data_IF_736628447859
#
_entry.id   IF_736628447859
#
_cell.length_a   1.000
_cell.length_b   1.000
_cell.length_c   1.000
_cell.angle_alpha   90.00
_cell.angle_beta   90.00
_cell.angle_gamma   90.00
#
_symmetry.space_group_name_H-M   'P 1'
#
loop_
_entity.id
_entity.type
_entity.pdbx_description
1 polymer ?
#
# COMPACT_ATOMS: atom_id res chain seq x y z
N UNK A 1 -0.90 -11.67 33.22
CA UNK A 1 0.11 -12.11 34.37
C UNK A 1 1.59 -11.38 33.75
N UNK A 2 2.13 -11.22 35.19
CA UNK A 2 1.61 -10.78 36.53
C UNK A 2 2.58 -9.59 36.72
N UNK A 3 2.21 -8.94 37.73
CA UNK A 3 2.86 -7.60 38.46
C UNK A 3 4.24 -8.45 39.41
N UNK A 4 5.05 -8.00 40.07
CA UNK A 4 6.44 -8.17 41.02
C UNK A 4 6.54 -7.39 41.54
N UNK A 5 5.80 -6.51 42.48
CA UNK A 5 6.97 -5.53 43.18
C UNK A 5 7.93 -5.94 44.16
N UNK A 6 8.55 -5.10 44.71
CA UNK A 6 9.43 -4.82 45.68
C UNK A 6 10.60 -5.90 46.72
N UNK A 7 11.78 -5.21 46.89
CA UNK A 7 12.14 -5.13 48.56
C UNK A 7 13.43 -3.77 48.27
N UNK A 8 12.89 -3.12 49.05
CA UNK A 8 14.19 -2.13 49.74
C UNK A 8 14.35 -2.41 50.95
N UNK A 9 15.13 -2.47 51.12
CA UNK A 9 15.28 -2.90 52.89
C UNK A 9 16.19 -1.40 53.35
N UNK A 10 15.43 -0.82 54.40
CA UNK A 10 15.83 0.45 54.81
C UNK A 10 17.07 -0.15 55.77
N UNK A 11 17.85 1.14 55.93
CA UNK A 11 19.36 0.53 57.24
C UNK A 11 19.28 2.11 58.05
N UNK A 12 18.71 1.53 59.48
CA UNK A 12 18.98 3.31 60.13
C UNK A 12 20.37 2.85 60.80
N UNK A 13 21.26 4.01 60.78
CA UNK A 13 22.23 4.29 61.30
C UNK A 13 22.11 5.45 62.49
N UNK A 14 22.27 5.12 63.94
CA UNK A 14 22.13 5.69 65.29
C UNK A 14 23.68 5.85 65.53
N UNK A 15 23.78 7.66 66.06
CA UNK A 15 24.64 7.51 66.21
C UNK A 15 24.66 8.90 67.84
N UNK A 16 25.50 8.80 68.75
CA UNK A 16 25.67 9.46 69.83
C UNK A 16 27.31 9.72 70.33
N UNK A 17 27.39 11.03 70.16
CA UNK A 17 28.51 11.64 70.62
C UNK A 17 28.80 12.30 72.00
N UNK A 18 30.03 11.77 72.97
CA UNK A 18 29.71 12.34 74.15
C UNK A 18 30.10 13.63 74.68
N UNK A 19 30.17 14.46 75.23
CA UNK A 19 30.83 15.31 75.61
C UNK A 19 31.88 15.79 76.75
N UNK A 20 32.85 16.46 76.51
CA UNK A 20 33.23 16.88 77.81
C UNK A 20 34.60 17.82 77.65
N UNK A 21 35.40 18.82 78.39
CA UNK A 21 35.93 19.88 78.24
C UNK A 21 35.34 21.05 77.76
N UNK A 22 35.51 22.07 78.67
CA UNK A 22 35.30 23.62 78.18
C UNK A 22 35.14 23.96 76.86
N UNK A 23 34.00 24.54 76.39
CA UNK A 23 33.38 24.62 74.80
C UNK A 23 34.50 25.41 74.08
N UNK A 24 35.29 24.68 73.36
CA UNK A 24 35.66 24.89 72.42
C UNK A 24 35.17 25.91 71.18
N UNK A 25 35.76 27.32 71.48
CA UNK A 25 35.31 28.42 69.98
C UNK A 25 35.24 28.12 68.71
N UNK A 26 34.03 27.67 67.97
CA UNK A 26 33.59 26.91 66.75
C UNK A 26 33.72 28.29 65.53
N UNK A 27 34.24 28.17 64.77
CA UNK A 27 34.35 28.61 63.60
C UNK A 27 33.36 27.68 62.58
N UNK A 28 32.14 28.59 62.14
CA UNK A 28 31.37 28.22 60.94
C UNK A 28 31.60 28.72 59.55
N UNK A 29 31.53 28.19 58.67
CA UNK A 29 31.60 28.76 57.66
C UNK A 29 30.34 28.43 56.38
N UNK A 30 29.94 29.36 55.96
CA UNK A 30 28.58 29.77 55.11
C UNK A 30 29.19 29.45 53.62
N UNK A 31 29.04 28.40 53.14
CA UNK A 31 29.11 27.71 51.36
C UNK A 31 28.05 27.98 50.97
N UNK A 32 28.32 28.51 49.65
CA UNK A 32 26.44 27.67 49.19
C UNK A 32 26.59 28.47 47.53
N UNK A 33 25.81 28.65 46.55
CA UNK A 33 25.32 29.30 45.28
C UNK A 33 24.41 31.12 45.90
N UNK A 34 24.73 32.41 45.35
CA UNK A 34 24.05 32.72 45.42
C UNK A 34 22.56 32.74 45.82
N UNK A 35 21.62 33.83 46.57
CA UNK A 35 20.71 33.42 46.73
C UNK A 35 20.38 32.65 48.21
N UNK A 36 21.22 31.47 48.16
CA UNK A 36 20.60 30.36 49.45
C UNK A 36 20.74 30.82 50.56
N UNK A 37 20.56 32.67 50.80
CA UNK A 37 19.89 32.71 52.10
C UNK A 37 21.56 32.48 53.65
N UNK A 38 22.43 32.49 52.42
CA UNK A 38 24.07 32.54 53.69
C UNK A 38 24.07 33.57 54.48
N UNK A 39 23.90 35.03 54.36
CA UNK A 39 23.92 35.82 55.09
C UNK A 39 22.79 36.35 55.97
N UNK A 40 21.71 35.73 55.67
CA UNK A 40 20.36 35.42 56.37
C UNK A 40 20.25 34.22 57.95
N UNK A 41 20.70 33.40 57.35
CA UNK A 41 21.45 32.35 58.02
C UNK A 41 22.33 32.76 58.99
N UNK A 42 23.85 33.54 58.89
CA UNK A 42 24.60 33.77 59.55
C UNK A 42 23.88 34.93 60.69
N UNK A 43 23.54 35.95 60.40
CA UNK A 43 22.46 36.65 60.80
C UNK A 43 21.69 36.17 62.18
N UNK A 44 21.25 34.97 61.68
CA UNK A 44 20.35 34.05 62.44
C UNK A 44 21.18 33.81 63.80
N UNK A 45 22.54 33.39 62.99
CA UNK A 45 23.52 32.45 64.45
C UNK A 45 23.82 33.42 65.39
N UNK A 46 24.50 34.87 64.88
CA UNK A 46 25.30 35.70 65.48
C UNK A 46 24.24 36.29 65.82
N UNK A 47 22.50 36.23 65.97
CA UNK A 47 21.46 36.97 67.03
C UNK A 47 21.20 38.31 66.74
N UNK A 48 21.93 38.58 65.86
CA UNK A 48 22.39 40.17 65.54
C UNK A 48 22.37 40.43 63.80
N UNK A 49 21.83 41.43 63.27
CA UNK A 49 22.12 42.04 62.04
C UNK A 49 23.88 42.23 61.36
N UNK A 50 24.70 41.11 61.86
CA UNK A 50 25.65 41.49 61.66
C UNK A 50 26.53 41.51 59.91
N UNK A 51 25.54 41.22 58.66
CA UNK A 51 25.72 40.87 57.46
C UNK A 51 24.80 41.47 56.86
N UNK A 52 25.03 42.25 56.21
CA UNK A 52 23.83 42.82 54.97
C UNK A 52 23.25 41.43 54.06
N UNK A 53 21.83 41.47 54.31
CA UNK A 53 21.32 40.12 53.88
C UNK A 53 20.01 41.08 53.20
N UNK A 54 20.10 41.30 51.79
CA UNK A 54 19.10 41.53 51.05
C UNK A 54 18.66 40.52 50.03
N UNK A 55 17.18 40.80 48.94
CA UNK A 55 16.80 39.88 48.44
C UNK A 55 17.31 40.48 47.17
N UNK A 56 18.39 40.22 46.64
CA UNK A 56 18.43 40.40 44.86
C UNK A 56 18.64 39.07 44.39
N UNK A 57 18.92 39.39 42.90
CA UNK A 57 19.41 39.15 41.69
C UNK A 57 21.00 38.58 41.58
N UNK A 58 21.78 39.58 41.94
CA UNK A 58 23.10 39.91 42.37
C UNK A 58 23.64 39.35 44.11
N UNK A 59 24.87 39.14 43.82
CA UNK A 59 26.28 39.18 44.83
C UNK A 59 25.52 40.13 46.05
N UNK A 60 24.77 39.82 46.91
CA UNK A 60 25.65 41.28 47.89
C UNK A 60 26.74 41.28 48.78
N UNK A 61 26.76 39.45 49.20
CA UNK A 61 28.53 39.51 49.72
C UNK A 61 29.46 39.11 48.89
N UNK A 62 30.33 40.60 49.14
CA UNK A 62 31.63 40.11 47.73
C UNK A 62 32.68 39.77 48.42
N UNK A 63 32.86 39.76 49.44
CA UNK A 63 34.36 38.86 49.92
C UNK A 63 33.98 38.79 51.30
N UNK A 64 34.79 37.61 51.15
CA UNK A 64 34.56 37.19 52.95
C UNK A 64 34.89 37.87 54.17
N UNK A 65 33.79 37.57 54.86
CA UNK A 65 33.59 38.42 56.32
C UNK A 65 33.30 37.55 57.13
N UNK A 66 33.78 37.61 58.54
CA UNK A 66 34.11 37.12 60.03
C UNK A 66 33.28 37.98 60.71
N UNK A 67 32.40 37.41 61.76
CA UNK A 67 31.89 38.42 62.95
C UNK A 67 31.86 37.21 63.81
N UNK A 68 31.72 37.39 65.16
CA UNK A 68 31.93 36.40 66.14
C UNK A 68 30.63 37.12 67.15
N UNK A 69 30.83 35.99 68.02
CA UNK A 69 29.07 36.70 69.00
C UNK A 69 29.47 35.57 70.46
N UNK A 70 29.32 35.81 71.68
CA UNK A 70 29.88 34.94 72.84
C UNK A 70 28.62 34.36 72.54
N UNK A 71 28.46 32.95 73.25
CA UNK A 71 27.42 31.67 73.41
C UNK A 71 27.36 31.40 75.23
N UNK A 72 26.35 31.79 75.45
CA UNK A 72 26.50 31.26 77.58
C UNK A 72 25.22 30.21 77.11
N UNK A 73 26.23 29.24 78.15
CA UNK A 73 25.51 28.03 78.28
C UNK A 73 25.93 27.49 80.17
N UNK A 74 25.08 27.97 80.59
CA UNK A 74 25.18 28.20 81.92
C UNK A 74 26.14 28.87 82.48
N UNK A 75 27.28 28.58 83.33
CA UNK A 75 28.68 28.97 83.09
C UNK A 75 29.98 28.96 82.60
N UNK A 76 29.52 28.03 81.56
CA UNK A 76 30.55 28.38 79.95
C UNK A 76 30.27 29.42 79.19
N UNK A 77 31.41 30.11 78.71
CA UNK A 77 31.04 30.98 77.30
C UNK A 77 32.17 30.36 76.30
N UNK A 78 31.66 30.22 75.00
CA UNK A 78 32.32 30.11 73.81
C UNK A 78 32.38 31.21 72.85
N UNK A 79 32.80 31.59 72.01
CA UNK A 79 32.91 31.89 70.70
C UNK A 79 32.67 31.67 69.50
N UNK A 80 31.64 32.21 68.91
CA UNK A 80 30.85 31.20 67.71
C UNK A 80 31.19 32.45 66.39
N UNK A 81 32.16 31.80 65.81
CA UNK A 81 32.94 32.78 64.64
C UNK A 81 31.55 32.17 63.24
N UNK A 82 31.40 33.31 62.57
CA UNK A 82 30.41 33.23 61.45
C UNK A 82 31.18 33.77 60.54
N UNK A 83 31.69 33.16 59.16
CA UNK A 83 32.75 33.71 58.66
C UNK A 83 31.26 33.22 57.40
N UNK A 84 30.62 34.60 56.44
CA UNK A 84 29.70 34.61 55.52
C UNK A 84 30.85 34.52 54.07
N UNK A 85 30.31 34.33 52.83
CA UNK A 85 31.18 33.44 52.09
C UNK A 85 30.63 34.07 50.90
N UNK A 86 31.18 34.86 49.77
CA UNK A 86 30.53 35.09 48.35
C UNK A 86 29.62 33.70 47.40
N UNK A 87 28.40 33.96 46.86
CA UNK A 87 27.76 33.19 46.38
C UNK A 87 28.75 32.80 45.49
N UNK A 88 29.06 31.28 45.02
CA UNK A 88 30.17 30.70 43.81
C UNK A 88 29.51 30.44 42.37
N UNK A 89 28.23 31.03 42.16
CA UNK A 89 27.53 31.29 40.93
C UNK A 89 27.16 29.60 40.39
N UNK A 90 27.07 28.64 41.17
CA UNK A 90 26.61 27.36 40.67
C UNK A 90 27.87 26.52 40.15
N UNK A 91 29.50 27.19 40.15
CA UNK A 91 30.82 26.84 39.87
C UNK A 91 31.20 25.82 41.15
N UNK A 92 32.19 24.92 40.92
CA UNK A 92 32.74 24.24 41.39
C UNK A 92 33.52 25.64 42.27
N UNK A 93 34.10 25.01 43.49
CA UNK A 93 34.53 26.06 44.81
C UNK A 93 36.07 25.76 44.44
N UNK A 94 36.72 26.89 44.30
CA UNK A 94 38.48 26.52 44.27
C UNK A 94 39.15 27.19 45.54
N UNK A 95 40.93 26.36 45.18
CA UNK A 95 41.62 27.01 46.22
C UNK A 95 41.24 28.80 46.87
N UNK A 96 41.15 29.36 46.11
CA UNK A 96 40.94 30.68 45.83
C UNK A 96 40.29 31.30 47.05
N UNK A 97 38.90 30.16 47.13
CA UNK A 97 38.34 30.61 48.10
C UNK A 97 38.62 30.24 49.86
N UNK A 98 39.24 28.99 49.52
CA UNK A 98 39.87 28.47 50.98
C UNK A 98 40.82 29.70 51.43
N UNK A 99 41.83 30.04 50.54
CA UNK A 99 42.67 31.07 51.02
C UNK A 99 42.20 32.23 51.31
N UNK A 100 41.17 32.81 50.77
CA UNK A 100 40.24 33.81 51.48
C UNK A 100 39.64 33.63 52.65
N UNK A 101 39.06 32.57 53.02
CA UNK A 101 38.78 32.19 54.49
C UNK A 101 39.86 32.17 55.51
N UNK A 102 40.94 32.01 54.89
CA UNK A 102 41.77 31.85 55.52
C UNK A 102 42.11 32.92 56.14
N UNK A 103 42.68 33.73 55.46
CA UNK A 103 42.96 35.40 55.70
C UNK A 103 42.19 36.11 56.41
N UNK A 104 40.41 35.99 56.41
CA UNK A 104 39.50 36.31 57.06
C UNK A 104 39.87 36.19 58.32
N UNK A 105 39.83 34.84 58.52
CA UNK A 105 40.08 34.16 59.99
C UNK A 105 41.43 34.36 60.64
N UNK A 106 42.10 34.97 60.26
CA UNK A 106 43.68 35.35 60.47
C UNK A 106 43.75 36.84 61.05
N UNK A 107 42.78 37.61 60.34
CA UNK A 107 42.78 38.87 60.15
C UNK A 107 42.51 39.55 61.95
N UNK A 108 41.14 38.81 62.21
CA UNK A 108 40.77 38.71 64.07
C UNK A 108 41.93 38.03 65.12
N UNK A 109 42.44 37.30 64.44
CA UNK A 109 43.55 36.93 65.22
C UNK A 109 44.67 37.81 65.69
N UNK A 110 44.95 38.84 64.53
CA UNK A 110 45.93 40.39 64.99
C UNK A 110 45.49 41.43 66.19
N UNK A 111 44.30 41.36 66.50
CA UNK A 111 43.24 42.12 67.46
C UNK A 111 43.33 41.53 68.69
N UNK A 112 43.30 40.22 69.26
CA UNK A 112 43.26 39.48 70.07
C UNK A 112 44.54 38.94 70.38
N UNK A 113 45.63 39.55 70.17
CA UNK A 113 47.27 39.01 70.46
C UNK A 113 46.94 38.05 72.06
N UNK A 114 47.82 37.21 71.96
CA UNK A 114 47.76 36.34 73.12
C UNK A 114 46.86 35.01 73.68
N UNK A 115 46.47 34.07 72.74
CA UNK A 115 47.33 32.95 73.31
C UNK A 115 46.94 31.65 72.68
N UNK A 116 47.76 30.52 72.60
CA UNK A 116 47.93 29.29 72.17
C UNK A 116 47.49 29.72 70.51
N UNK A 117 49.04 29.30 70.35
CA UNK A 117 49.34 27.71 69.49
C UNK A 117 49.11 26.73 69.86
N UNK A 118 47.63 25.74 69.59
CA UNK A 118 47.45 24.38 69.28
C UNK A 118 46.35 24.39 68.40
N UNK A 119 45.92 24.34 68.01
CA UNK A 119 44.64 23.32 67.07
C UNK A 119 44.66 23.30 65.65
N UNK A 120 45.56 22.22 65.59
CA UNK A 120 45.92 21.44 63.99
C UNK A 120 46.09 19.83 64.90
N UNK A 121 44.60 19.24 64.48
CA UNK A 121 44.68 17.58 64.26
C UNK A 121 43.63 17.30 65.19
N UNK A 122 42.23 17.91 64.92
CA UNK A 122 40.93 17.64 65.69
C UNK A 122 40.13 17.80 63.84
N UNK A 123 40.50 17.43 62.97
CA UNK A 123 39.50 17.91 61.58
C UNK A 123 40.58 16.79 60.16
N UNK A 124 41.24 16.41 60.33
CA UNK A 124 41.74 15.34 59.15
C UNK A 124 41.16 13.97 59.11
N UNK A 125 40.27 13.98 60.29
CA UNK A 125 39.92 12.05 60.45
C UNK A 125 38.44 12.48 59.80
N UNK A 126 37.73 12.90 60.46
CA UNK A 126 36.53 13.48 59.34
C UNK A 126 36.46 13.94 58.21
N UNK A 127 36.82 14.67 57.80
CA UNK A 127 37.05 14.86 56.65
C UNK A 127 37.95 13.86 55.30
N UNK A 128 38.15 12.75 56.15
CA UNK A 128 39.19 11.54 55.45
C UNK A 128 37.45 10.79 55.18
N UNK A 129 36.67 10.72 56.42
CA UNK A 129 35.74 9.87 56.30
C UNK A 129 34.45 10.61 55.16
N UNK A 130 34.32 11.88 54.82
CA UNK A 130 33.22 12.17 54.53
C UNK A 130 33.82 12.30 52.88
N UNK A 131 35.26 12.02 52.91
CA UNK A 131 35.72 12.36 51.06
C UNK A 131 35.55 10.69 50.72
N UNK A 132 36.09 9.52 51.41
CA UNK A 132 35.72 7.89 51.56
C UNK A 132 33.98 7.79 50.71
N UNK A 133 33.49 8.38 51.67
CA UNK A 133 32.10 8.24 51.41
C UNK A 133 31.83 8.88 50.36
N UNK A 134 31.90 10.11 49.58
CA UNK A 134 31.13 10.89 48.91
C UNK A 134 31.94 9.49 47.03
N UNK A 135 33.66 9.67 47.32
CA UNK A 135 34.41 9.12 46.59
C UNK A 135 33.78 7.93 46.15
N UNK A 136 33.02 6.81 47.02
CA UNK A 136 32.42 5.60 46.73
C UNK A 136 31.04 5.58 46.38
N UNK A 137 30.36 6.58 46.73
CA UNK A 137 29.03 6.86 45.89
C UNK A 137 29.08 7.35 44.81
N UNK A 138 29.77 7.90 44.66
CA UNK A 138 30.31 8.76 43.27
C UNK A 138 30.31 7.76 42.12
N UNK A 139 31.65 6.76 42.49
CA UNK A 139 32.08 5.71 41.58
C UNK A 139 31.03 4.80 41.38
N UNK A 140 30.34 4.71 42.57
CA UNK A 140 28.83 3.02 42.39
C UNK A 140 28.01 3.87 41.38
N UNK A 141 27.62 4.97 41.24
CA UNK A 141 26.73 5.66 40.78
C UNK A 141 27.36 5.48 39.28
N UNK A 142 28.48 5.77 39.06
CA UNK A 142 29.11 6.40 37.57
C UNK A 142 29.14 4.36 36.99
N UNK A 143 29.43 3.83 37.66
CA UNK A 143 29.65 2.30 37.04
C UNK A 143 28.41 1.48 37.18
N UNK A 144 27.10 1.95 37.81
CA UNK A 144 25.86 1.90 37.37
C UNK A 144 25.67 2.58 35.87
N UNK A 145 25.83 3.83 35.72
CA UNK A 145 25.17 4.57 34.95
C UNK A 145 26.34 4.27 33.39
N UNK A 146 27.15 3.47 33.62
CA UNK A 146 27.90 2.91 32.47
C UNK A 146 27.44 1.45 32.41
N UNK A 147 27.16 0.77 33.00
CA UNK A 147 26.40 -0.71 32.71
C UNK A 147 25.04 -0.43 31.71
N UNK A 148 24.35 0.74 32.70
CA UNK A 148 23.05 1.23 31.74
C UNK A 148 23.28 1.89 30.10
N UNK A 149 24.14 2.58 30.45
CA UNK A 149 24.44 3.07 29.19
C UNK A 149 24.82 1.86 28.08
N UNK A 150 25.77 0.73 28.50
CA UNK A 150 26.15 -0.26 27.83
C UNK A 150 24.68 -1.42 27.01
N UNK A 151 24.25 -1.32 28.22
CA UNK A 151 22.98 -1.98 27.82
C UNK A 151 21.84 -1.08 27.07
N UNK A 152 21.72 -0.19 26.78
CA UNK A 152 21.28 0.33 26.17
C UNK A 152 21.72 0.98 24.75
N UNK A 153 22.79 0.89 24.61
CA UNK A 153 23.89 0.70 23.17
C UNK A 153 23.35 -0.52 22.45
N UNK A 154 23.47 -1.70 23.48
CA UNK A 154 23.05 -2.95 22.81
C UNK A 154 22.10 -2.91 22.18
N UNK A 155 20.64 -3.09 23.11
CA UNK A 155 19.92 -2.78 22.28
C UNK A 155 18.89 -2.41 21.55
N UNK A 156 20.13 -1.48 21.09
CA UNK A 156 19.93 -0.02 19.58
C UNK A 156 20.22 -0.76 18.95
N UNK A 157 21.52 -1.14 18.81
CA UNK A 157 22.23 -1.74 17.53
C UNK A 157 21.31 -3.03 17.07
N UNK A 158 20.74 -3.85 18.13
CA UNK A 158 19.99 -5.31 17.79
C UNK A 158 19.03 -4.80 16.88
N UNK A 159 18.09 -3.34 17.60
CA UNK A 159 17.02 -3.08 16.81
C UNK A 159 17.25 -2.62 15.32
N UNK A 160 18.29 -1.79 15.28
CA UNK A 160 18.99 -1.60 13.59
C UNK A 160 19.48 -2.76 13.30
N UNK A 161 19.64 -4.10 13.51
CA UNK A 161 20.13 -4.90 12.35
C UNK A 161 18.60 -4.99 12.30
N UNK A 162 17.77 -5.46 12.87
CA UNK A 162 16.42 -5.72 12.52
C UNK A 162 15.75 -4.75 11.63
N UNK A 163 16.02 -3.42 11.84
CA UNK A 163 15.58 -2.59 10.59
C UNK A 163 15.84 -3.02 9.28
N UNK A 164 17.20 -2.96 9.63
CA UNK A 164 17.49 -3.36 8.52
C UNK A 164 17.67 -4.10 7.78
N UNK A 165 17.51 -5.23 8.10
CA UNK A 165 16.94 -6.62 7.52
C UNK A 165 15.24 -6.90 7.10
N UNK A 166 14.96 -6.16 7.65
CA UNK A 166 12.94 -5.74 7.57
C UNK A 166 13.30 -5.08 6.15
N UNK A 167 13.74 -3.83 6.16
CA UNK A 167 14.05 -3.19 5.16
C UNK A 167 14.44 -4.03 3.42
N UNK A 168 15.76 -4.50 3.65
CA UNK A 168 15.98 -5.34 2.76
C UNK A 168 15.12 -5.99 2.38
N UNK A 169 14.73 -6.95 2.94
CA UNK A 169 13.32 -8.14 3.05
C UNK A 169 11.99 -6.83 1.90
N UNK A 170 11.87 -5.89 2.55
CA UNK A 170 10.84 -5.24 2.05
C UNK A 170 11.27 -4.85 0.23
N UNK A 171 12.15 -4.26 0.12
CA UNK A 171 12.70 -3.99 -1.20
C UNK A 171 12.75 -4.88 -1.95
N UNK A 172 13.66 -6.35 -1.69
CA UNK A 172 12.97 -7.29 -2.68
C UNK A 172 11.86 -7.79 -2.71
N UNK A 173 11.27 -7.44 -2.06
CA UNK A 173 9.39 -8.00 -2.18
C UNK A 173 8.89 -7.04 -2.97
N UNK A 174 9.06 -5.66 -2.97
CA UNK A 174 8.71 -4.51 -3.76
C UNK A 174 9.19 -5.06 -5.29
N UNK A 175 10.50 -5.04 -4.95
CA UNK A 175 11.21 -5.37 -6.77
C UNK A 175 10.50 -6.41 -7.61
N UNK A 176 10.43 -7.59 -6.85
CA UNK A 176 9.41 -9.25 -7.23
C UNK A 176 8.17 -8.53 -7.57
N UNK A 177 7.69 -7.56 -6.85
CA UNK A 177 5.93 -7.34 -7.15
C UNK A 177 5.96 -6.21 -8.25
N UNK A 178 7.10 -5.43 -8.60
CA UNK A 178 7.17 -4.85 -9.83
C UNK A 178 7.36 -5.52 -10.75
N UNK A 179 8.52 -6.26 -10.63
CA UNK A 179 8.57 -7.10 -12.19
C UNK A 179 7.39 -8.47 -12.60
N UNK A 180 6.68 -8.77 -11.56
CA UNK A 180 5.51 -9.52 -11.56
C UNK A 180 4.40 -8.35 -12.49
N UNK A 181 4.17 -7.34 -11.99
CA UNK A 181 3.02 -6.71 -12.03
C UNK A 181 3.76 -6.05 -13.79
N UNK A 182 4.87 -5.97 -14.24
CA UNK A 182 4.96 -5.43 -15.64
C UNK A 182 4.72 -6.70 -16.70
N UNK A 183 5.41 -8.03 -16.28
CA UNK A 183 5.46 -8.60 -16.90
C UNK A 183 3.80 -9.36 -17.13
N UNK A 184 2.89 -8.79 -16.27
CA UNK A 184 1.27 -9.70 -16.27
C UNK A 184 0.59 -8.25 -16.82
N UNK A 185 1.23 -6.87 -16.93
CA UNK A 185 0.84 -5.69 -18.24
C UNK A 185 0.96 -6.07 -19.64
N UNK A 186 2.61 -6.40 -19.68
CA UNK A 186 3.20 -6.91 -21.03
C UNK A 186 1.79 -8.12 -21.46
N UNK A 187 1.47 -8.90 -20.87
CA UNK A 187 0.96 -10.16 -21.49
C UNK A 187 -0.64 -9.39 -21.59
N UNK A 188 -0.81 -8.41 -20.24
CA UNK A 188 -2.61 -8.28 -21.21
C UNK A 188 -2.50 -7.25 -22.35
N UNK A 189 -1.34 -6.62 -22.77
CA UNK A 189 -1.33 -5.81 -23.90
C UNK A 189 -1.26 -6.42 -25.17
N UNK A 190 0.06 -7.51 -24.68
CA UNK A 190 0.35 -8.50 -26.46
C UNK A 190 -1.45 -9.18 -26.43
N UNK A 191 -2.19 -9.32 -25.40
CA UNK A 191 -3.54 -10.12 -25.57
C UNK A 191 -4.71 -9.16 -25.87
N UNK A 192 -4.46 -8.47 -25.59
CA UNK A 192 -5.03 -7.09 -26.15
C UNK A 192 -5.16 -6.75 -28.32
N UNK A 193 -3.98 -6.88 -28.04
CA UNK A 193 -3.29 -6.05 -29.59
C UNK A 193 -3.77 -7.97 -30.25
N UNK A 194 -3.50 -8.79 -29.78
CA UNK A 194 -4.11 -10.16 -30.49
C UNK A 194 -5.69 -10.16 -30.87
N UNK A 195 -6.17 -9.70 -29.63
CA UNK A 195 -7.56 -9.78 -30.04
C UNK A 195 -8.44 -8.69 -30.53
N UNK A 196 -7.45 -7.90 -30.99
CA UNK A 196 -7.86 -6.36 -31.65
C UNK A 196 -7.68 -6.94 -33.17
N UNK A 197 -6.39 -7.77 -33.49
CA UNK A 197 -6.15 -8.12 -35.11
C UNK A 197 -6.98 -9.57 -34.97
N UNK A 198 -7.92 -10.50 -34.54
CA UNK A 198 -8.40 -11.62 -34.62
C UNK A 198 -9.73 -10.67 -35.29
N UNK A 199 -10.21 -9.62 -34.46
CA UNK A 199 -11.52 -8.72 -34.79
C UNK A 199 -11.57 -8.45 -35.94
N UNK A 200 -10.43 -7.48 -36.63
CA UNK A 200 -10.78 -7.00 -37.97
C UNK A 200 -10.18 -8.13 -38.59
N UNK A 201 -9.92 -9.40 -38.54
CA UNK A 201 -9.77 -10.24 -39.45
C UNK A 201 -11.27 -10.85 -39.49
N UNK A 202 -11.90 -10.92 -38.10
CA UNK A 202 -13.48 -11.91 -38.38
C UNK A 202 -14.44 -10.31 -38.95
N UNK A 203 -14.68 -9.38 -38.64
CA UNK A 203 -14.90 -8.19 -39.54
C UNK A 203 -14.71 -8.29 -41.16
N UNK A 204 -13.69 -8.28 -41.74
CA UNK A 204 -13.21 -8.23 -42.77
C UNK A 204 -13.74 -9.45 -43.94
N UNK A 205 -13.81 -10.98 -42.54
CA UNK A 205 -14.68 -12.16 -43.05
C UNK A 205 -15.88 -12.16 -43.51
N UNK A 206 -16.66 -11.28 -41.83
CA UNK A 206 -18.02 -10.88 -42.48
C UNK A 206 -18.52 -10.38 -44.20
N UNK A 207 -17.71 -9.18 -44.07
CA UNK A 207 -18.20 -8.24 -45.05
C UNK A 207 -17.50 -9.03 -46.03
N UNK A 208 -16.73 -9.78 -46.48
CA UNK A 208 -16.76 -10.81 -47.83
C UNK A 208 -17.67 -11.71 -48.25
N UNK A 209 -17.88 -12.52 -47.09
CA UNK A 209 -19.28 -12.99 -46.54
C UNK A 209 -20.59 -12.87 -47.38
N UNK A 210 -20.65 -11.53 -46.66
CA UNK A 210 -21.84 -10.36 -47.36
C UNK A 210 -21.77 -10.08 -48.73
N UNK A 211 -20.67 -10.06 -49.33
CA UNK A 211 -20.40 -9.84 -50.93
C UNK A 211 -20.65 -10.97 -51.31
N UNK A 212 -20.15 -12.11 -50.82
CA UNK A 212 -20.21 -13.07 -51.91
C UNK A 212 -21.71 -13.80 -51.44
N UNK A 213 -22.41 -13.46 -50.37
CA UNK A 213 -24.16 -14.15 -50.48
C UNK A 213 -24.89 -13.50 -51.63
N UNK A 214 -24.62 -11.53 -51.92
CA UNK A 214 -24.90 -10.63 -52.50
C UNK A 214 -24.73 -10.98 -53.71
N UNK A 215 -23.48 -12.15 -54.00
CA UNK A 215 -23.38 -12.41 -55.55
C UNK A 215 -24.20 -13.53 -56.11
N UNK A 216 -24.31 -14.31 -54.94
CA UNK A 216 -24.70 -15.45 -55.32
C UNK A 216 -26.23 -15.26 -55.51
N UNK A 217 -26.76 -14.54 -54.35
CA UNK A 217 -28.22 -14.51 -54.40
C UNK A 217 -28.21 -13.81 -55.95
N UNK A 218 -27.34 -12.75 -56.29
CA UNK A 218 -28.00 -12.48 -57.97
C UNK A 218 -27.87 -13.06 -58.75
N UNK A 219 -26.66 -14.12 -59.18
CA UNK A 219 -26.91 -15.53 -59.47
C UNK A 219 -27.68 -15.97 -60.17
N UNK A 220 -28.39 -16.55 -58.38
CA UNK A 220 -29.63 -17.21 -58.39
C UNK A 220 -30.87 -16.48 -58.82
N UNK A 221 -31.39 -15.35 -59.11
CA UNK A 221 -31.82 -14.73 -59.95
C UNK A 221 -31.58 -14.83 -61.16
N UNK A 222 -30.45 -14.71 -61.84
CA UNK A 222 -30.48 -14.63 -63.14
C UNK A 222 -31.02 -16.46 -63.66
N UNK A 223 -30.09 -16.92 -63.13
CA UNK A 223 -30.49 -17.98 -63.41
C UNK A 223 -31.93 -19.19 -63.17
N UNK A 224 -32.36 -18.08 -62.33
CA UNK A 224 -34.01 -18.53 -62.49
C UNK A 224 -35.04 -17.63 -63.62
N UNK A 225 -34.57 -16.47 -63.75
CA UNK A 225 -34.84 -15.75 -65.31
C UNK A 225 -34.58 -16.45 -66.40
N UNK A 226 -33.15 -16.87 -66.32
CA UNK A 226 -32.83 -17.49 -67.86
C UNK A 226 -33.97 -18.82 -68.01
N UNK A 227 -34.40 -19.57 -67.01
CA UNK A 227 -34.79 -21.14 -66.38
C UNK A 227 -36.27 -20.36 -67.14
N UNK A 228 -37.16 -19.07 -66.54
CA UNK A 228 -38.07 -18.87 -67.04
C UNK A 228 -38.54 -18.83 -68.52
N UNK A 229 -37.07 -17.75 -68.93
CA UNK A 229 -37.48 -17.95 -70.02
C UNK A 229 -37.60 -18.90 -71.31
N UNK A 230 -36.23 -19.88 -70.99
CA UNK A 230 -36.20 -21.07 -71.44
C UNK A 230 -37.61 -21.84 -71.63
N UNK A 231 -38.34 -21.79 -70.56
CA UNK A 231 -39.18 -22.75 -70.51
C UNK A 231 -40.56 -22.42 -71.33
N UNK A 232 -40.69 -20.93 -71.40
CA UNK A 232 -41.67 -20.45 -72.04
C UNK A 232 -41.03 -20.08 -73.39
N UNK A 233 -40.47 -20.45 -74.04
CA UNK A 233 -39.63 -20.42 -75.05
C UNK A 233 -39.86 -21.92 -75.91
N UNK A 234 -39.70 -23.17 -74.69
CA UNK A 234 -40.18 -24.41 -75.08
C UNK A 234 -41.51 -24.55 -75.18
N UNK A 235 -42.55 -24.05 -74.68
CA UNK A 235 -43.59 -24.22 -74.69
C UNK A 235 -44.79 -23.43 -75.75
N UNK A 236 -43.58 -22.30 -75.94
CA UNK A 236 -44.20 -21.87 -77.12
C UNK A 236 -43.75 -22.48 -78.85
N UNK A 237 -42.57 -23.10 -78.72
CA UNK A 237 -42.37 -23.79 -79.94
C UNK A 237 -43.21 -25.49 -79.62
N UNK A 238 -43.83 -25.76 -78.79
CA UNK A 238 -44.11 -26.59 -78.28
C UNK A 238 -45.96 -26.47 -78.91
N UNK A 239 -46.33 -25.47 -78.58
CA UNK A 239 -47.60 -24.80 -79.10
C UNK A 239 -47.67 -25.00 -80.97
N UNK A 240 -46.28 -23.99 -81.63
CA UNK A 240 -46.43 -24.33 -82.90
C UNK A 240 -46.65 -25.49 -83.52
N UNK A 241 -45.76 -26.65 -82.93
CA UNK A 241 -45.92 -28.10 -83.09
C UNK A 241 -47.12 -28.55 -83.18
N UNK A 242 -47.79 -27.99 -82.06
CA UNK A 242 -49.25 -28.82 -82.31
C UNK A 242 -49.98 -27.99 -83.05
N UNK A 243 -50.06 -27.23 -83.07
CA UNK A 243 -51.10 -26.68 -84.39
C UNK A 243 -50.74 -27.26 -85.70
N UNK A 244 -49.26 -27.26 -86.04
CA UNK A 244 -48.39 -28.20 -87.54
C UNK A 244 -49.07 -29.23 -87.14
N UNK A 245 -48.97 -30.03 -86.41
CA UNK A 245 -49.60 -31.67 -86.02
C UNK A 245 -51.29 -31.73 -86.20
N UNK A 246 -51.51 -30.50 -85.80
CA UNK A 246 -53.48 -30.00 -85.88
C UNK A 246 -53.75 -29.89 -87.41
N UNK A 247 -53.29 -29.36 -88.23
CA UNK A 247 -52.81 -28.81 -89.32
C UNK A 247 -52.56 -30.12 -90.37
N UNK A 248 -51.74 -30.70 -90.25
CA UNK A 248 -51.50 -32.50 -90.92
C UNK A 248 -52.12 -33.35 -90.78
N UNK A 249 -52.77 -33.26 -89.45
CA UNK A 249 -54.02 -34.07 -88.98
C UNK A 249 -55.46 -33.90 -89.85
N UNK A 250 -55.85 -32.54 -89.87
CA UNK A 250 -56.91 -32.24 -90.86
C UNK A 250 -57.03 -32.40 -92.26
N UNK A 251 -55.36 -32.26 -92.77
CA UNK A 251 -55.18 -32.23 -94.53
C UNK A 251 -55.62 -33.87 -94.70
N UNK A 252 -54.74 -34.58 -93.73
CA UNK A 252 -54.83 -35.98 -94.05
C UNK A 252 -56.21 -36.41 -93.58
N UNK A 253 -57.23 -36.17 -93.37
CA UNK A 253 -58.58 -36.30 -92.74
C UNK A 253 -59.30 -35.94 -94.23
N UNK A 254 -59.29 -34.90 -94.71
CA UNK A 254 -59.45 -34.47 -95.91
C UNK A 254 -58.93 -35.11 -96.93
N UNK A 255 -57.67 -35.58 -97.16
CA UNK A 255 -57.31 -36.50 -98.72
C UNK A 255 -58.15 -37.97 -97.74
N UNK A 256 -58.43 -38.52 -96.93
CA UNK A 256 -59.06 -39.95 -96.87
C UNK A 256 -60.23 -39.65 -96.46
N UNK A 257 -60.98 -38.48 -96.14
CA UNK A 257 -62.31 -38.46 -97.08
C UNK A 257 -63.27 -38.35 -98.74
N UNK A 258 -61.77 -37.78 -99.26
CA UNK A 258 -61.42 -37.75 -100.75
C UNK A 258 -61.73 -39.52 -101.21
N UNK A 259 -60.31 -40.09 -100.82
CA UNK A 259 -59.93 -41.16 -101.45
C UNK A 259 -60.94 -42.20 -100.85
N UNK A 260 -61.88 -42.23 -99.80
CA UNK A 260 -63.32 -42.66 -99.62
C UNK A 260 -64.53 -42.51 -100.30
N UNK A 261 -64.19 -40.98 -100.57
CA UNK A 261 -65.50 -41.15 -102.05
C UNK A 261 -65.08 -41.37 -103.42
N UNK A 262 -64.46 -41.36 -103.97
CA UNK A 262 -63.54 -41.95 -105.11
C UNK A 262 -64.15 -43.42 -104.67
N UNK A 263 -63.57 -44.00 -104.16
CA UNK A 263 -64.06 -45.76 -103.56
C UNK A 263 -65.05 -45.86 -104.00
N UNK A 264 -66.30 -45.38 -102.93
CA UNK A 264 -67.43 -45.57 -102.56
C UNK A 264 -68.33 -45.62 -104.50
N UNK A 265 -67.80 -44.41 -105.11
CA UNK A 265 -68.25 -43.91 -106.45
C UNK A 265 -68.04 -44.72 -107.44
N UNK A 266 -66.34 -45.70 -107.14
CA UNK A 266 -66.07 -46.57 -108.20
C UNK A 266 -66.86 -48.27 -107.87
N UNK A 267 -67.33 -47.88 -106.54
CA UNK A 267 -68.25 -49.34 -106.01
C UNK A 267 -69.45 -49.20 -106.19
N UNK A 268 -70.16 -47.99 -107.04
CA UNK A 268 -71.24 -48.00 -106.83
C UNK A 268 -71.51 -48.21 -108.70
N UNK A 269 -70.23 -47.99 -109.26
CA UNK A 269 -70.15 -47.70 -110.63
C UNK A 269 -70.11 -49.53 -111.02
N UNK A 270 -69.39 -50.00 -110.04
CA UNK A 270 -69.09 -51.64 -110.47
C UNK A 270 -70.51 -52.40 -109.80
N UNK A 271 -71.54 -51.68 -109.23
CA UNK A 271 -72.70 -52.01 -108.70
C UNK A 271 -73.59 -52.09 -109.76
N UNK A 272 -73.75 -50.95 -110.05
CA UNK A 272 -74.96 -50.53 -111.38
C UNK A 272 -74.06 -51.52 -112.70
N UNK A 273 -72.75 -51.81 -112.96
CA UNK A 273 -72.66 -52.51 -113.70
C UNK A 273 -73.15 -53.66 -113.47
N UNK A 274 -72.25 -54.37 -112.35
CA UNK A 274 -73.02 -56.09 -112.25
C UNK A 274 -74.49 -56.42 -111.89
N UNK A 275 -75.50 -55.35 -112.09
CA UNK A 275 -76.63 -55.01 -111.88
C UNK A 275 -77.37 -55.51 -113.35
N UNK A 276 -77.27 -54.36 -113.91
CA UNK A 276 -77.07 -54.39 -115.09
C UNK A 276 -76.51 -56.03 -116.44
N UNK A 277 -75.46 -56.37 -115.69
CA UNK A 277 -75.44 -57.87 -116.59
C UNK A 277 -75.99 -58.85 -115.57
N UNK A 278 -76.24 -58.79 -114.33
CA UNK A 278 -77.17 -59.83 -114.07
C UNK A 278 -78.71 -59.52 -114.92
N UNK A 279 -79.31 -58.41 -115.12
CA UNK A 279 -80.33 -58.18 -115.54
C UNK A 279 -80.25 -58.57 -116.73
N UNK A 280 -79.25 -58.50 -118.11
CA UNK A 280 -78.62 -59.42 -119.11
C UNK A 280 -78.65 -60.62 -118.51
N UNK A 281 -78.04 -61.01 -118.38
CA UNK A 281 -78.02 -62.73 -117.89
C UNK A 281 -79.80 -62.88 -117.50
N UNK A 282 -80.48 -62.74 -116.81
CA UNK A 282 -81.68 -62.96 -116.57
C UNK A 282 -82.26 -63.01 -117.78
N UNK A 283 -82.43 -62.00 -118.85
CA UNK A 283 -83.11 -61.91 -120.05
C UNK A 283 -82.49 -62.44 -120.69
N UNK A 284 -81.04 -63.05 -120.98
CA UNK A 284 -80.81 -64.53 -121.74
C UNK A 284 -81.52 -65.42 -120.97
N UNK A 285 -81.14 -66.11 -119.95
CA UNK A 285 -82.34 -66.79 -119.53
C UNK A 285 -83.66 -67.09 -119.56
N UNK A 286 -84.65 -66.19 -119.61
CA UNK A 286 -85.49 -65.84 -119.83
C UNK A 286 -85.79 -66.29 -121.34
N UNK A 287 -85.34 -65.57 -122.35
CA UNK A 287 -84.85 -66.15 -123.69
C UNK A 287 -84.51 -67.48 -124.27
N UNK A 288 -83.84 -68.17 -123.62
CA UNK A 288 -83.70 -69.30 -123.36
C UNK A 288 -84.60 -70.27 -122.92
N UNK A 289 -85.73 -70.03 -121.86
CA UNK A 289 -86.77 -70.47 -121.43
C UNK A 289 -87.86 -70.30 -122.74
N UNK A 290 -88.08 -69.08 -123.24
CA UNK A 290 -89.09 -69.00 -124.27
C UNK A 290 -88.67 -69.89 -125.56
N UNK A 291 -87.50 -70.03 -125.67
CA UNK A 291 -87.13 -70.94 -126.85
C UNK A 291 -87.15 -72.40 -126.48
N UNK A 292 -87.15 -73.05 -125.10
CA UNK A 292 -87.40 -74.30 -125.02
C UNK A 292 -89.22 -74.64 -125.03
N UNK A 293 -89.64 -73.75 -125.39
CA UNK A 293 -91.90 -73.87 -124.83
C UNK A 293 -91.45 -74.01 -126.75
N UNK A 294 -91.24 -73.80 -127.85
CA UNK A 294 -91.61 -73.76 -128.74
C UNK A 294 -91.00 -74.95 -129.30
#
# INVERSE_FOLDING_TARGET
>A
MGGGGENRADHDDDWELAAGDGLADVTLVLVGKVGSGKSATANSILGSEAFASEWSYGSVTKTCQMRSTEFHDGQAVRTINVIDTPGNHGVPFSNQLFNQIQEVHHRQKDVHSEAHSSKKEMDTGYIALITKMVEEKLNSTSLRLEQQLLKEQKARLNIQDKMTEAILRSEEDIHRLRESLEKAQQESNNAREENRKFRESEKARQEKEKQTDGEFQKLKEKLEKARQEQEKQTEREFDKLKEELEKARQEREKQREEEIRILKEELEKARQEREKQREEEKAKARQEKECIIL
#
